data_IF_775257226478
#
_entry.id   IF_775257226478
#
_cell.length_a   1.000
_cell.length_b   1.000
_cell.length_c   1.000
_cell.angle_alpha   90.00
_cell.angle_beta   90.00
_cell.angle_gamma   90.00
#
_symmetry.space_group_name_H-M   'P 1'
#
loop_
_entity.id
_entity.type
_entity.pdbx_description
1 polymer ?
#
# COMPACT_ATOMS: atom_id res chain seq x y z
N UNK A 1 -20.42 -6.37 -14.50
CA UNK A 1 -19.84 -5.53 -13.51
C UNK A 1 -18.55 -5.47 -13.40
N UNK A 2 -17.55 -4.92 -12.55
CA UNK A 2 -16.14 -4.81 -12.34
C UNK A 2 -16.36 -5.24 -11.16
N UNK A 3 -15.25 -6.04 -10.77
CA UNK A 3 -15.22 -6.36 -9.33
C UNK A 3 -12.91 -5.35 -8.88
N UNK A 4 -13.57 -4.93 -8.14
CA UNK A 4 -12.23 -4.01 -7.60
C UNK A 4 -12.31 -4.36 -5.60
N UNK A 5 -10.88 -4.81 -5.60
CA UNK A 5 -10.84 -4.71 -4.33
C UNK A 5 -10.23 -3.82 -3.54
N UNK A 6 -9.92 -3.53 -2.11
CA UNK A 6 -9.53 -2.52 -1.45
C UNK A 6 -7.75 -2.84 -1.28
N UNK A 7 -7.40 -2.01 -1.60
CA UNK A 7 -5.74 -2.10 -1.47
C UNK A 7 -5.22 -1.52 -0.43
N UNK A 8 -4.30 -1.88 0.66
CA UNK A 8 -3.61 -1.39 1.56
C UNK A 8 -2.42 -1.08 1.27
N UNK A 9 -1.69 -0.47 0.73
CA UNK A 9 -0.31 -0.72 0.00
C UNK A 9 0.60 0.33 1.32
N UNK A 10 0.47 -0.13 2.28
CA UNK A 10 1.11 0.31 3.64
C UNK A 10 2.03 -0.33 4.57
N UNK A 11 2.32 -1.49 4.04
CA UNK A 11 3.36 -2.60 4.69
C UNK A 11 4.68 -1.76 4.69
N UNK A 12 5.71 -1.91 5.39
CA UNK A 12 6.95 -1.40 5.51
C UNK A 12 7.79 -2.06 6.48
N UNK A 13 9.08 -1.97 5.87
CA UNK A 13 10.37 -3.04 6.63
C UNK A 13 11.29 -2.21 7.10
N UNK A 14 12.81 -2.22 7.80
CA UNK A 14 12.98 -1.12 8.46
C UNK A 14 13.93 -0.99 7.22
N UNK A 15 14.41 -1.91 6.23
CA UNK A 15 15.16 -1.68 5.28
C UNK A 15 14.72 -0.91 3.64
N UNK A 16 13.08 -0.31 3.66
CA UNK A 16 12.40 0.39 3.15
C UNK A 16 12.51 1.85 3.56
N UNK A 17 13.24 2.74 2.81
CA UNK A 17 12.84 3.93 3.14
C UNK A 17 11.02 4.06 2.94
N UNK A 18 10.87 5.62 3.48
CA UNK A 18 11.22 7.02 4.20
C UNK A 18 10.80 6.58 5.53
N UNK A 19 10.52 5.27 5.47
CA UNK A 19 9.52 4.76 7.14
C UNK A 19 10.68 3.62 8.04
N UNK A 20 10.86 4.67 9.33
CA UNK A 20 11.83 3.95 9.59
C UNK A 20 11.08 2.82 11.15
N UNK A 21 11.40 1.20 10.65
CA UNK A 21 11.36 0.42 11.30
C UNK A 21 10.00 -0.41 10.67
N UNK A 22 9.38 -1.28 11.38
CA UNK A 22 7.82 -2.48 10.36
C UNK A 22 6.78 -1.60 11.06
N UNK A 23 6.07 -1.72 9.75
CA UNK A 23 4.58 -1.31 9.81
C UNK A 23 4.10 -2.15 9.59
N UNK A 24 2.87 -2.40 9.79
CA UNK A 24 1.35 -3.05 9.75
C UNK A 24 1.63 -4.63 9.49
N UNK A 25 2.88 -5.10 9.45
CA UNK A 25 3.57 -6.44 10.07
C UNK A 25 3.56 -6.80 11.36
N UNK A 26 3.75 -5.88 12.17
CA UNK A 26 3.40 -6.09 14.19
C UNK A 26 3.11 -5.03 14.49
N UNK A 27 3.10 -4.97 15.61
CA UNK A 27 2.27 -3.88 16.37
C UNK A 27 3.25 -2.55 16.29
N UNK A 28 2.96 -1.24 16.44
CA UNK A 28 3.78 0.07 16.28
C UNK A 28 4.94 0.22 17.45
N UNK A 29 5.84 0.15 16.76
CA UNK A 29 6.76 0.21 17.68
C UNK A 29 8.08 -1.28 18.34
N UNK A 30 7.50 -2.18 17.70
CA UNK A 30 7.75 -3.80 17.95
C UNK A 30 8.46 -4.19 16.58
N UNK A 31 8.95 -5.51 16.49
CA UNK A 31 9.40 -6.18 15.89
C UNK A 31 8.19 -7.34 15.40
N UNK A 32 8.58 -8.18 14.59
CA UNK A 32 7.67 -9.42 14.28
C UNK A 32 8.34 -10.33 15.12
N UNK A 33 7.53 -10.62 15.92
CA UNK A 33 7.32 -11.67 17.00
C UNK A 33 5.76 -13.02 17.30
N UNK A 34 5.82 -13.54 17.87
CA UNK A 34 4.03 -14.53 17.53
C UNK A 34 3.37 -13.99 17.98
N UNK A 35 3.75 -12.91 19.45
CA UNK A 35 2.81 -11.97 20.16
C UNK A 35 2.46 -10.71 19.80
N UNK A 36 3.17 -10.10 18.71
CA UNK A 36 3.33 -8.42 17.96
C UNK A 36 3.07 -8.58 16.31
N UNK A 37 3.18 -9.81 15.95
CA UNK A 37 2.56 -9.84 14.84
C UNK A 37 0.96 -9.61 14.58
N UNK A 38 0.45 -8.72 13.17
CA UNK A 38 -0.69 -8.51 12.92
C UNK A 38 -1.66 -8.55 11.92
N UNK A 39 -1.02 -10.24 11.33
CA UNK A 39 -1.59 -10.83 10.36
C UNK A 39 -1.67 -11.99 10.77
N UNK A 40 -2.37 -12.70 10.52
CA UNK A 40 -3.43 -14.45 10.40
C UNK A 40 -2.22 -15.27 9.66
N UNK A 41 -2.15 -15.02 8.32
CA UNK A 41 -1.58 -16.21 7.48
C UNK A 41 -0.34 -15.60 6.89
N UNK A 42 0.88 -16.27 6.91
CA UNK A 42 1.85 -15.59 6.54
C UNK A 42 1.66 -15.31 4.45
N UNK A 43 2.11 -14.64 4.22
CA UNK A 43 2.19 -13.79 2.48
C UNK A 43 2.54 -15.05 1.88
N UNK A 44 1.77 -14.98 0.79
CA UNK A 44 2.55 -15.58 -0.56
C UNK A 44 4.09 -15.13 -1.36
N UNK A 45 5.08 -15.42 -0.87
CA UNK A 45 6.04 -15.10 -0.86
C UNK A 45 7.56 -15.89 -2.60
N UNK A 46 6.59 -16.65 -2.47
CA UNK A 46 7.09 -17.61 -4.19
C UNK A 46 7.53 -16.48 -5.45
N UNK A 47 7.43 -15.75 -5.57
CA UNK A 47 7.80 -14.79 -6.75
C UNK A 47 8.69 -13.12 -6.37
N UNK A 48 9.08 -13.44 -4.86
CA UNK A 48 10.19 -12.38 -4.41
C UNK A 48 11.45 -13.02 -4.06
N UNK A 49 12.64 -12.67 -4.80
CA UNK A 49 13.90 -12.84 -4.56
C UNK A 49 13.72 -12.76 -3.08
N UNK A 50 15.33 -13.01 -2.21
CA UNK A 50 15.67 -13.26 -1.50
C UNK A 50 16.27 -11.50 -1.08
N UNK A 51 16.43 -10.82 -2.33
CA UNK A 51 17.16 -9.21 -1.62
C UNK A 51 15.61 -8.50 -1.71
N UNK A 52 14.34 -8.60 -2.18
CA UNK A 52 13.28 -8.13 -2.01
C UNK A 52 12.81 -8.20 -0.36
N UNK A 53 13.16 -9.02 0.28
CA UNK A 53 12.31 -9.46 1.41
C UNK A 53 13.76 -8.96 2.56
N UNK A 54 12.90 -8.56 3.74
CA UNK A 54 13.78 -8.33 4.88
C UNK A 54 13.45 -9.19 5.93
N UNK A 55 14.36 -9.83 6.34
CA UNK A 55 13.97 -11.13 7.34
C UNK A 55 13.48 -10.58 8.77
N UNK A 56 12.36 -11.25 9.01
CA UNK A 56 11.33 -11.10 9.77
C UNK A 56 11.79 -11.57 11.58
N UNK A 57 12.80 -12.22 11.40
CA UNK A 57 13.38 -13.05 12.58
C UNK A 57 12.44 -15.01 12.72
N UNK A 58 11.43 -14.69 11.89
CA UNK A 58 10.53 -15.98 11.68
C UNK A 58 11.55 -16.86 11.18
N UNK A 59 11.24 -18.47 10.74
CA UNK A 59 12.09 -19.33 10.09
C UNK A 59 10.89 -20.34 10.26
N UNK A 60 11.16 -20.74 8.57
CA UNK A 60 9.88 -21.73 7.87
C UNK A 60 10.81 -23.10 8.39
N UNK A 61 9.38 -24.07 8.67
CA UNK A 61 10.34 -25.38 9.26
C UNK A 61 11.11 -26.06 8.37
N UNK A 62 11.88 -25.79 7.61
CA UNK A 62 12.88 -26.40 6.66
C UNK A 62 14.02 -25.65 7.64
N UNK A 63 13.67 -24.54 8.43
CA UNK A 63 15.10 -23.45 8.91
C UNK A 63 15.25 -22.35 8.28
N UNK A 64 14.92 -21.72 7.05
CA UNK A 64 15.05 -21.28 6.33
C UNK A 64 14.89 -20.29 6.80
N UNK A 65 15.63 -18.69 6.39
CA UNK A 65 14.69 -17.29 7.23
C UNK A 65 13.41 -17.08 6.40
N UNK A 66 12.34 -16.73 7.04
CA UNK A 66 11.59 -16.24 6.45
C UNK A 66 11.23 -14.52 6.56
N UNK A 67 10.94 -13.96 5.23
CA UNK A 67 10.96 -12.46 5.00
C UNK A 67 9.92 -11.92 4.46
N UNK A 68 9.91 -10.11 4.97
CA UNK A 68 8.32 -10.08 4.61
C UNK A 68 8.59 -8.59 3.29
N UNK A 69 8.03 -8.28 2.87
CA UNK A 69 8.06 -7.24 2.16
C UNK A 69 7.69 -5.99 2.26
N UNK A 70 8.26 -4.63 1.65
CA UNK A 70 7.91 -3.31 1.64
C UNK A 70 6.70 -2.93 0.83
N UNK A 71 5.42 -2.72 0.98
CA UNK A 71 5.05 -1.83 -0.25
C UNK A 71 5.72 -0.61 -0.99
N UNK A 72 6.55 0.05 -0.57
CA UNK A 72 7.54 0.86 -1.09
C UNK A 72 8.11 0.54 -2.10
N UNK A 73 8.42 -0.71 -2.43
CA UNK A 73 9.16 -1.25 -3.69
C UNK A 73 7.82 -1.57 -4.39
N UNK A 74 8.46 -0.89 -6.26
CA UNK A 74 7.50 -0.53 -6.90
C UNK A 74 7.53 -1.83 -7.48
N UNK A 75 8.06 -3.01 -7.27
CA UNK A 75 8.03 -4.63 -7.38
C UNK A 75 7.12 -5.16 -7.00
N UNK A 76 6.88 -4.83 -5.78
CA UNK A 76 5.67 -5.45 -4.73
C UNK A 76 4.40 -4.84 -5.62
N UNK A 77 4.50 -3.89 -5.86
CA UNK A 77 3.10 -2.99 -5.84
C UNK A 77 2.82 -3.79 -8.26
N UNK A 78 3.73 -4.34 -8.66
CA UNK A 78 3.80 -4.47 -10.15
C UNK A 78 3.14 -5.99 -9.90
N UNK A 79 3.38 -6.94 -8.97
CA UNK A 79 3.41 -7.77 -8.61
C UNK A 79 2.00 -8.63 -8.51
N UNK A 80 1.34 -7.44 -7.26
CA UNK A 80 0.21 -7.32 -6.68
C UNK A 80 -0.92 -7.04 -7.82
N UNK A 81 -0.20 -5.84 -8.84
CA UNK A 81 -1.25 -5.54 -9.72
C UNK A 81 -0.92 -6.60 -11.16
N UNK A 82 -0.15 -7.46 -11.54
CA UNK A 82 -0.49 -8.27 -12.32
C UNK A 82 -1.17 -9.74 -11.62
N UNK A 83 -1.02 -9.91 -10.47
CA UNK A 83 -1.70 -11.17 -9.87
C UNK A 83 -3.27 -10.14 -10.24
N UNK A 84 -3.97 -9.50 -9.74
CA UNK A 84 -5.30 -8.79 -9.92
C UNK A 84 -5.47 -8.99 -10.94
N UNK A 85 -4.87 -9.32 -12.28
CA UNK A 85 -5.09 -9.42 -13.75
C UNK A 85 -5.41 -10.80 -13.86
N UNK A 86 -4.35 -11.56 -13.41
CA UNK A 86 -4.21 -13.16 -13.66
C UNK A 86 -5.43 -13.71 -12.71
N UNK A 87 -5.90 -13.08 -11.97
CA UNK A 87 -6.68 -13.80 -10.83
C UNK A 87 -8.72 -13.11 -11.16
N UNK A 88 -8.68 -12.24 -12.17
CA UNK A 88 -9.65 -11.62 -13.01
C UNK A 88 -10.21 -10.21 -11.87
N UNK A 89 -9.82 -9.98 -11.31
CA UNK A 89 -10.08 -8.39 -10.74
C UNK A 89 -9.90 -7.20 -11.73
N UNK A 90 -10.25 -6.65 -11.62
CA UNK A 90 -10.53 -5.50 -12.70
C UNK A 90 -10.09 -4.14 -11.75
N UNK A 91 -9.48 -4.05 -10.94
CA UNK A 91 -8.83 -3.08 -10.13
C UNK A 91 -8.87 -2.86 -8.65
N UNK A 92 -8.56 -1.59 -8.13
CA UNK A 92 -8.60 -1.65 -7.12
C UNK A 92 -9.03 -0.25 -6.22
N UNK A 93 -9.50 0.08 -5.03
CA UNK A 93 -9.67 1.29 -4.23
C UNK A 93 -8.27 1.19 -3.45
N UNK A 94 -7.47 2.19 -3.28
CA UNK A 94 -6.06 2.50 -3.15
C UNK A 94 -6.51 3.09 -2.05
N UNK A 95 -6.25 2.15 -0.63
CA UNK A 95 -6.27 3.35 0.51
C UNK A 95 -5.55 4.72 1.00
N UNK A 96 -6.23 4.69 1.70
CA UNK A 96 -5.31 6.49 2.36
C UNK A 96 -6.10 6.69 3.22
N UNK A 97 -4.85 6.39 4.17
CA UNK A 97 -5.46 6.62 5.74
C UNK A 97 -4.92 8.16 5.81
N UNK A 98 -6.21 8.60 5.96
CA UNK A 98 -6.56 10.05 6.47
C UNK A 98 -5.96 10.78 8.19
N UNK A 99 -5.58 10.04 8.78
CA UNK A 99 -4.48 9.91 10.21
C UNK A 99 -3.42 10.33 9.61
N UNK A 100 -2.43 9.59 9.36
CA UNK A 100 -1.36 9.72 8.71
C UNK A 100 -0.97 11.03 7.96
N UNK A 101 -1.71 11.62 7.18
CA UNK A 101 -1.75 12.71 6.41
C UNK A 101 -0.90 14.27 6.58
N UNK A 102 -0.73 13.79 7.82
CA UNK A 102 -0.30 15.23 8.79
C UNK A 102 1.44 14.84 9.12
N UNK A 103 2.02 13.63 8.78
CA UNK A 103 3.15 13.20 8.46
C UNK A 103 3.50 13.04 7.39
N UNK A 104 4.54 14.10 7.03
CA UNK A 104 5.07 14.22 6.06
C UNK A 104 5.89 12.56 5.31
N UNK A 105 6.52 11.84 6.35
CA UNK A 105 7.34 10.72 6.03
C UNK A 105 6.25 9.68 5.80
N UNK A 106 5.22 9.70 6.25
CA UNK A 106 4.00 8.84 5.94
C UNK A 106 3.25 8.90 4.93
N UNK A 107 2.67 10.44 4.67
CA UNK A 107 2.37 11.01 3.27
C UNK A 107 3.60 10.38 2.01
N UNK A 108 4.32 10.76 2.28
CA UNK A 108 5.53 10.27 0.84
C UNK A 108 5.82 9.18 0.83
N UNK A 109 5.36 8.25 1.53
CA UNK A 109 5.04 6.78 1.64
C UNK A 109 3.72 6.40 0.75
N UNK A 110 3.15 7.18 0.89
CA UNK A 110 2.02 6.86 0.21
C UNK A 110 1.92 7.63 -1.39
N UNK A 111 2.74 8.47 -1.14
CA UNK A 111 2.46 9.00 -2.55
C UNK A 111 3.79 8.34 -3.28
N UNK A 112 4.66 7.77 -3.16
CA UNK A 112 5.48 6.86 -4.16
C UNK A 112 4.37 5.24 -4.46
N UNK A 113 3.85 5.15 -3.34
CA UNK A 113 2.64 3.73 -3.49
C UNK A 113 2.05 3.74 -4.00
N UNK A 114 1.26 5.36 -4.55
CA UNK A 114 0.08 6.00 -5.58
C UNK A 114 0.77 5.85 -6.92
N UNK A 115 2.08 6.24 -6.70
CA UNK A 115 2.48 6.53 -8.48
C UNK A 115 3.68 5.13 -8.89
N UNK A 116 3.63 4.07 -7.90
CA UNK A 116 3.66 2.63 -8.33
C UNK A 116 2.44 2.23 -8.62
N UNK A 117 1.35 2.34 -8.32
CA UNK A 117 0.22 2.00 -8.53
C UNK A 117 -0.56 2.39 -9.99
N UNK A 118 -0.34 3.48 -10.08
CA UNK A 118 -0.56 4.22 -11.37
C UNK A 118 0.27 3.77 -12.50
N UNK A 119 1.51 3.67 -12.47
CA UNK A 119 2.25 2.97 -13.29
C UNK A 119 1.93 1.54 -13.54
N UNK A 120 2.07 0.80 -13.02
CA UNK A 120 1.69 -0.77 -12.48
C UNK A 120 -0.10 -1.28 -13.31
N UNK A 121 -0.56 -0.53 -12.59
CA UNK A 121 -2.06 -0.39 -13.61
C UNK A 121 -2.22 -0.05 -14.56
N UNK A 122 -1.55 1.08 -15.24
CA UNK A 122 -1.24 1.18 -16.92
C UNK A 122 -0.82 -0.14 -17.49
N UNK A 123 0.61 -1.01 -16.87
CA UNK A 123 1.14 -1.82 -17.55
C UNK A 123 0.33 -2.86 -17.30
N UNK A 124 -0.55 -2.83 -16.57
CA UNK A 124 -1.40 -4.63 -16.84
C UNK A 124 -2.69 -4.53 -16.73
N UNK A 125 -3.17 -3.08 -17.43
CA UNK A 125 -4.66 -2.51 -17.74
C UNK A 125 -5.68 -2.52 -16.59
N UNK A 126 -5.47 -2.59 -15.67
CA UNK A 126 -6.05 -2.61 -14.77
C UNK A 126 -6.58 -1.40 -14.12
N UNK A 127 -8.00 -0.99 -13.18
CA UNK A 127 -8.34 0.38 -12.50
C UNK A 127 -8.12 0.84 -11.60
N UNK A 128 -8.09 1.81 -11.22
CA UNK A 128 -7.79 2.05 -9.64
C UNK A 128 -8.71 3.40 -8.78
N UNK A 129 -9.16 3.71 -8.17
CA UNK A 129 -9.19 4.82 -7.22
C UNK A 129 -8.68 5.13 -6.11
N UNK A 130 -8.86 6.08 -5.61
CA UNK A 130 -8.55 6.31 -4.31
C UNK A 130 -9.62 5.98 -3.51
N UNK A 131 -9.27 6.04 -1.98
CA UNK A 131 -10.06 5.84 -0.83
C UNK A 131 -9.88 6.37 0.07
N UNK A 132 -10.28 7.18 0.95
CA UNK A 132 -9.87 7.70 2.17
C UNK A 132 -10.43 6.92 2.92
N UNK A 133 -9.56 6.57 4.15
CA UNK A 133 -10.19 5.88 5.48
C UNK A 133 -9.89 6.75 6.27
N UNK A 134 -11.01 7.24 6.93
CA UNK A 134 -11.10 8.46 8.02
C UNK A 134 -11.02 7.47 9.71
N UNK A 135 -10.70 6.21 9.64
CA UNK A 135 -10.46 5.28 10.87
C UNK A 135 -9.80 5.74 12.06
N UNK A 136 -10.26 5.90 13.24
CA UNK A 136 -9.36 6.48 14.38
C UNK A 136 -9.09 7.97 14.19
N UNK A 137 -10.05 8.43 13.17
CA UNK A 137 -9.89 9.96 13.03
C UNK A 137 -11.12 10.66 14.74
N UNK A 138 -11.16 11.43 14.70
CA UNK A 138 -12.15 12.75 15.76
C UNK A 138 -12.55 13.39 14.82
N UNK A 139 -13.73 13.31 14.92
CA UNK A 139 -14.84 15.09 13.61
C UNK A 139 -14.15 15.86 13.98
N UNK A 140 -13.39 16.67 12.95
CA UNK A 140 -13.16 17.86 13.53
C UNK A 140 -13.77 18.89 11.89
N UNK A 141 -13.18 19.67 11.87
CA UNK A 141 -13.23 20.78 10.99
C UNK A 141 -12.08 20.36 10.18
N UNK A 142 -10.64 20.28 10.85
CA UNK A 142 -9.27 20.01 10.17
C UNK A 142 -9.45 18.85 9.46
N UNK A 143 -10.12 18.08 9.56
CA UNK A 143 -9.86 16.30 9.19
C UNK A 143 -9.92 16.90 7.41
N UNK A 144 -11.48 17.35 7.18
CA UNK A 144 -12.29 18.08 5.83
C UNK A 144 -11.10 18.80 5.24
N UNK A 145 -10.40 19.73 6.19
CA UNK A 145 -9.36 20.57 5.32
C UNK A 145 -8.11 19.49 4.94
N UNK A 146 -7.42 18.50 5.60
CA UNK A 146 -6.71 17.59 5.08
C UNK A 146 -6.66 16.89 4.03
N UNK A 147 -7.80 16.20 4.28
CA UNK A 147 -8.48 15.30 3.13
C UNK A 147 -8.63 16.43 1.75
N UNK A 148 -8.77 17.54 1.84
CA UNK A 148 -9.08 18.28 0.46
C UNK A 148 -7.38 18.59 0.01
N UNK A 149 -6.90 19.27 1.23
CA UNK A 149 -5.94 19.34 0.83
C UNK A 149 -4.32 18.44 0.54
N UNK A 150 -4.93 17.17 0.67
CA UNK A 150 -4.41 15.93 -0.10
C UNK A 150 -4.99 15.40 -1.37
N UNK A 151 -6.19 15.55 -1.51
CA UNK A 151 -7.12 15.61 -2.97
C UNK A 151 -6.40 16.23 -3.67
N UNK A 152 -6.02 17.47 -3.49
CA UNK A 152 -5.83 18.38 -4.06
C UNK A 152 -4.17 18.68 -4.68
N UNK A 153 -3.54 17.98 -3.94
CA UNK A 153 -2.01 16.87 -4.44
C UNK A 153 -2.11 16.27 -5.19
N UNK A 154 -3.11 15.13 -4.89
CA UNK A 154 -3.06 13.98 -5.85
C UNK A 154 -3.60 14.15 -7.01
N UNK A 155 -4.38 15.61 -7.09
CA UNK A 155 -5.03 15.78 -8.48
C UNK A 155 -3.78 16.43 -9.19
N UNK A 156 -3.05 17.59 -8.46
CA UNK A 156 -2.37 18.67 -9.15
C UNK A 156 -0.98 17.98 -9.19
N UNK A 157 -0.46 17.41 -8.70
CA UNK A 157 0.74 17.24 -8.35
C UNK A 157 1.51 15.91 -9.09
N UNK A 158 0.66 14.97 -8.53
CA UNK A 158 1.00 13.52 -8.82
C UNK A 158 -0.07 12.72 -10.36
N UNK A 159 -1.07 13.61 -10.68
CA UNK A 159 -1.88 13.45 -11.75
C UNK A 159 -2.61 12.39 -11.52
N UNK A 160 -3.65 11.90 -10.74
CA UNK A 160 -3.94 10.38 -10.46
C UNK A 160 -5.16 10.88 -11.39
N UNK A 161 -5.70 11.96 -11.57
CA UNK A 161 -6.64 11.99 -12.77
C UNK A 161 -6.89 11.85 -13.97
N UNK A 162 -5.05 12.13 -14.64
CA UNK A 162 -4.95 12.20 -15.98
C UNK A 162 -5.07 10.73 -16.09
N UNK A 163 -4.97 9.33 -14.96
CA UNK A 163 -4.17 8.28 -15.83
C UNK A 163 -5.78 7.75 -16.59
N UNK A 164 -5.22 7.04 -17.95
CA UNK A 164 -6.30 6.65 -18.27
C UNK A 164 -6.98 4.89 -17.32
N UNK A 165 -6.52 4.78 -16.35
CA UNK A 165 -6.58 4.01 -15.54
C UNK A 165 -7.91 4.27 -14.55
N UNK A 166 -7.81 5.42 -14.17
CA UNK A 166 -8.36 6.30 -12.74
C UNK A 166 -9.69 6.03 -13.21
N UNK A 167 -10.44 5.70 -12.00
CA UNK A 167 -11.61 5.51 -12.20
C UNK A 167 -13.02 6.43 -12.72
N UNK A 168 -13.50 6.94 -13.39
CA UNK A 168 -14.68 7.56 -13.58
C UNK A 168 -16.44 7.26 -13.03
N UNK A 169 -17.09 7.88 -12.72
CA UNK A 169 -18.56 7.73 -13.03
C UNK A 169 -19.05 8.86 -13.45
N UNK A 170 -20.02 8.12 -14.75
CA UNK A 170 -21.10 9.28 -15.42
C UNK A 170 -20.21 10.73 -15.84
N UNK A 171 -18.82 10.97 -16.13
CA UNK A 171 -17.71 11.36 -17.47
C UNK A 171 -16.48 11.41 -17.36
#
# INVERSE_FOLDING_TARGET
GKVLAGYQGWFATPDGPPVAGWRHWCMAGTTPAPDTVTFDLWPDLREWSDEELTPSGFVYPDGSPAGLYTSYDAQTIDRHVRWMKEYGLDGVWLQRFAAELGDPVFKGFRDTVTEHLIASTQTHGRAFAIMYDISGMSETPSIFDQIVADWTHLVDDLGVTDSPRYMHHGG
#
